data_IF_367778140321
#
_entry.id   IF_367778140321
#
_cell.length_a   1.000
_cell.length_b   1.000
_cell.length_c   1.000
_cell.angle_alpha   90.00
_cell.angle_beta   90.00
_cell.angle_gamma   90.00
#
_symmetry.space_group_name_H-M   'P 1'
#
loop_
_entity.id
_entity.type
_entity.pdbx_description
1 polymer ?
#
# COMPACT_ATOMS: atom_id res chain seq x y z
N UNK A 1 90.44 -13.79 18.60
CA UNK A 1 89.21 -14.21 18.74
C UNK A 1 88.63 -12.83 17.97
N UNK A 2 88.55 -13.03 16.67
CA UNK A 2 87.42 -12.19 15.84
C UNK A 2 87.26 -12.87 14.27
N UNK A 3 86.61 -13.98 14.75
CA UNK A 3 86.78 -14.67 12.71
C UNK A 3 85.13 -15.06 12.93
N UNK A 4 84.40 -14.87 13.21
CA UNK A 4 82.82 -15.30 13.61
C UNK A 4 81.60 -14.48 13.38
N UNK A 5 81.90 -13.64 12.55
CA UNK A 5 80.48 -12.15 12.80
C UNK A 5 80.16 -11.76 11.02
N UNK A 6 80.67 -12.43 10.33
CA UNK A 6 80.37 -12.34 9.19
C UNK A 6 79.94 -13.16 7.84
N UNK A 7 79.19 -14.20 8.10
CA UNK A 7 78.65 -15.64 7.71
C UNK A 7 77.34 -16.09 8.12
N UNK A 8 76.15 -15.31 9.06
CA UNK A 8 75.01 -15.39 9.03
C UNK A 8 74.26 -14.29 9.15
N UNK A 9 74.20 -13.52 8.24
CA UNK A 9 73.57 -12.36 7.78
C UNK A 9 73.09 -12.28 6.03
N UNK A 10 73.62 -13.46 5.66
CA UNK A 10 73.87 -13.66 4.09
C UNK A 10 71.94 -14.90 3.88
N UNK A 11 71.40 -14.92 5.03
CA UNK A 11 70.40 -16.38 4.68
C UNK A 11 68.93 -15.40 4.98
N UNK A 12 69.06 -14.27 5.21
CA UNK A 12 67.42 -13.69 5.49
C UNK A 12 66.92 -13.02 4.54
N UNK A 13 67.76 -13.02 3.27
CA UNK A 13 67.69 -12.32 2.56
C UNK A 13 67.37 -13.02 0.85
N UNK A 14 66.98 -14.14 0.55
CA UNK A 14 67.40 -14.71 -0.39
C UNK A 14 65.35 -15.33 -0.43
N UNK A 15 64.30 -15.14 -0.55
CA UNK A 15 63.45 -15.18 -0.80
C UNK A 15 63.07 -13.87 -2.19
N UNK A 16 63.31 -14.54 -3.34
CA UNK A 16 62.48 -13.74 -4.49
C UNK A 16 60.98 -14.16 -4.68
N UNK A 17 60.38 -13.06 -4.12
CA UNK A 17 59.26 -13.30 -4.49
C UNK A 17 58.24 -13.18 -5.67
N UNK A 18 58.37 -14.12 -6.65
CA UNK A 18 58.07 -14.59 -8.31
C UNK A 18 56.43 -13.48 -8.16
N UNK A 19 56.32 -12.17 -8.36
CA UNK A 19 55.33 -11.85 -8.43
C UNK A 19 54.74 -12.15 -9.99
N UNK A 20 53.66 -12.74 -9.86
CA UNK A 20 53.38 -12.87 -11.16
C UNK A 20 52.84 -11.70 -11.94
N UNK A 21 53.02 -11.38 -12.80
CA UNK A 21 52.53 -9.96 -13.75
C UNK A 21 51.54 -10.24 -13.87
N UNK A 22 50.56 -9.67 -12.92
CA UNK A 22 49.39 -9.70 -13.24
C UNK A 22 48.82 -8.63 -14.30
N UNK A 23 48.70 -8.82 -15.43
CA UNK A 23 48.14 -8.53 -16.39
C UNK A 23 47.16 -7.36 -15.70
N UNK A 24 47.33 -6.26 -15.48
CA UNK A 24 46.22 -5.57 -15.20
C UNK A 24 44.53 -6.02 -16.47
N UNK A 25 44.17 -6.86 -15.73
CA UNK A 25 42.42 -6.71 -16.92
C UNK A 25 42.41 -5.30 -17.46
N UNK A 26 42.59 -4.64 -18.35
CA UNK A 26 41.53 -3.94 -19.19
C UNK A 26 40.33 -3.76 -18.55
N UNK A 27 39.99 -3.15 -17.17
CA UNK A 27 38.21 -2.97 -17.24
C UNK A 27 37.41 -2.18 -18.35
N UNK A 28 37.05 -3.35 -18.92
CA UNK A 28 36.19 -2.92 -20.18
C UNK A 28 35.39 -2.17 -19.65
N UNK A 29 34.91 -1.28 -19.74
CA UNK A 29 33.93 -0.05 -19.22
C UNK A 29 33.05 -0.94 -20.67
N UNK A 30 31.88 -1.45 -19.35
CA UNK A 30 30.47 -1.96 -19.79
C UNK A 30 30.24 -0.76 -20.44
N UNK A 31 29.90 0.00 -21.57
CA UNK A 31 28.62 0.54 -21.81
C UNK A 31 27.54 0.15 -21.54
N UNK A 32 26.58 0.21 -19.86
CA UNK A 32 25.43 0.36 -19.60
C UNK A 32 24.57 0.69 -21.13
N UNK A 33 24.04 -0.31 -21.56
CA UNK A 33 22.97 0.23 -22.83
C UNK A 33 22.13 1.36 -21.80
N UNK A 34 21.90 2.60 -22.68
CA UNK A 34 20.66 3.66 -22.52
C UNK A 34 19.79 3.00 -21.82
N UNK A 35 19.59 3.47 -20.56
CA UNK A 35 18.16 2.87 -19.55
C UNK A 35 17.42 3.63 -20.74
N UNK A 36 16.15 3.01 -20.98
CA UNK A 36 15.15 3.43 -22.23
C UNK A 36 14.55 4.42 -21.21
N UNK A 37 14.55 5.59 -21.13
CA UNK A 37 14.42 6.96 -20.34
C UNK A 37 12.93 6.75 -20.06
N UNK A 38 12.83 7.03 -18.60
CA UNK A 38 11.11 7.16 -18.53
C UNK A 38 10.36 7.74 -18.76
N UNK A 39 10.54 8.85 -19.41
CA UNK A 39 10.50 10.20 -20.45
C UNK A 39 9.58 9.24 -21.59
N UNK A 40 10.53 7.83 -22.00
CA UNK A 40 9.63 7.63 -23.08
C UNK A 40 8.78 6.94 -22.79
N UNK A 41 7.99 6.98 -22.27
CA UNK A 41 6.96 5.66 -21.67
C UNK A 41 5.68 6.39 -21.42
N UNK A 42 5.88 7.97 -20.93
CA UNK A 42 4.78 9.37 -20.76
C UNK A 42 4.59 10.22 -21.14
N UNK A 43 4.20 10.48 -22.92
CA UNK A 43 4.58 11.58 -23.65
C UNK A 43 3.39 13.02 -23.22
N UNK A 44 3.26 13.10 -21.65
CA UNK A 44 2.63 14.12 -21.41
C UNK A 44 2.90 15.34 -21.55
N UNK A 45 4.57 15.51 -21.87
CA UNK A 45 4.67 16.73 -22.28
C UNK A 45 4.18 17.22 -23.67
N UNK A 46 3.73 16.39 -24.41
CA UNK A 46 2.95 16.28 -25.78
C UNK A 46 2.00 17.29 -25.99
N UNK A 47 1.00 16.49 -24.25
CA UNK A 47 -0.28 17.50 -24.04
C UNK A 47 -0.49 18.49 -24.38
N UNK A 48 -1.76 19.80 -25.14
CA UNK A 48 -1.81 20.99 -24.86
C UNK A 48 -3.04 21.03 -24.52
N UNK A 49 -3.81 20.10 -24.03
CA UNK A 49 -4.89 20.38 -23.00
C UNK A 49 -5.33 19.27 -22.14
N UNK A 50 -6.63 19.08 -21.45
CA UNK A 50 -6.44 17.71 -20.30
C UNK A 50 -7.07 16.66 -20.87
N UNK A 51 -7.50 16.83 -22.32
CA UNK A 51 -8.12 15.86 -23.15
C UNK A 51 -6.79 14.85 -23.72
N UNK A 52 -5.90 15.88 -24.42
CA UNK A 52 -5.02 15.12 -25.10
C UNK A 52 -4.20 14.50 -23.47
N UNK A 53 -3.69 14.83 -22.58
CA UNK A 53 -3.40 14.47 -21.57
C UNK A 53 -3.92 12.53 -20.86
N UNK A 54 -5.24 13.43 -20.80
CA UNK A 54 -5.89 11.87 -20.36
C UNK A 54 -5.41 11.05 -21.58
N UNK A 55 -5.78 11.49 -23.00
CA UNK A 55 -5.40 10.10 -23.94
C UNK A 55 -4.15 9.34 -23.71
N UNK A 56 -3.30 10.49 -23.39
CA UNK A 56 -1.81 9.49 -23.49
C UNK A 56 -1.43 9.01 -22.15
N UNK A 57 -2.60 8.84 -21.12
CA UNK A 57 -2.22 8.21 -20.30
C UNK A 57 -3.26 7.10 -20.52
N UNK A 58 -4.49 6.90 -21.00
CA UNK A 58 -5.27 5.47 -21.03
C UNK A 58 -4.53 5.03 -22.81
N UNK A 59 -3.64 5.19 -23.26
CA UNK A 59 -2.90 4.41 -23.85
C UNK A 59 -1.73 4.20 -23.18
N UNK A 60 -0.83 4.88 -22.66
CA UNK A 60 0.17 4.41 -21.54
C UNK A 60 -0.43 3.40 -20.64
N UNK A 61 -1.54 3.36 -20.06
CA UNK A 61 -1.93 2.69 -19.15
C UNK A 61 -2.08 1.01 -19.85
N UNK A 62 -1.96 0.69 -20.89
CA UNK A 62 -1.82 -0.64 -22.03
C UNK A 62 -0.59 -1.25 -22.42
N UNK A 63 0.37 -0.48 -21.68
CA UNK A 63 1.66 -0.50 -22.26
C UNK A 63 2.37 -1.66 -20.48
N UNK A 64 3.35 -2.43 -21.07
CA UNK A 64 3.86 -2.60 -20.05
C UNK A 64 4.84 -1.44 -19.82
N UNK A 65 5.65 -1.44 -18.61
CA UNK A 65 7.01 -0.96 -17.80
C UNK A 65 7.62 -1.74 -17.47
N UNK A 66 8.33 -1.47 -17.57
CA UNK A 66 10.24 -2.21 -17.45
C UNK A 66 10.00 -1.88 -15.60
N UNK A 67 10.64 -2.52 -14.55
CA UNK A 67 10.83 -2.16 -12.83
C UNK A 67 11.80 -0.73 -13.11
N UNK A 68 12.77 -0.88 -13.73
CA UNK A 68 14.08 0.15 -13.96
C UNK A 68 13.12 1.72 -14.33
N UNK A 69 12.15 1.67 -14.78
CA UNK A 69 11.46 2.89 -14.93
C UNK A 69 10.57 3.47 -14.45
N UNK A 70 9.60 2.12 -13.59
CA UNK A 70 8.80 2.28 -12.65
C UNK A 70 8.90 3.82 -11.82
N UNK A 71 9.47 4.12 -11.37
CA UNK A 71 10.11 5.44 -10.19
C UNK A 71 9.99 6.25 -10.94
N UNK A 72 10.76 6.68 -12.04
CA UNK A 72 10.71 7.56 -12.94
C UNK A 72 9.84 7.97 -14.12
N UNK A 73 8.60 6.93 -13.99
CA UNK A 73 7.37 7.27 -14.57
C UNK A 73 6.83 7.61 -13.24
N UNK A 74 6.33 7.14 -11.98
CA UNK A 74 5.85 7.40 -11.14
C UNK A 74 6.02 9.52 -10.93
N UNK A 75 7.26 9.48 -10.83
CA UNK A 75 8.04 11.09 -10.77
C UNK A 75 7.50 11.80 -11.84
N UNK A 76 7.62 11.63 -12.90
CA UNK A 76 6.33 12.28 -14.10
C UNK A 76 5.03 12.54 -13.66
N UNK A 77 4.82 11.31 -13.56
CA UNK A 77 2.79 11.40 -13.32
C UNK A 77 2.50 12.56 -11.95
N UNK A 78 3.52 12.32 -10.80
CA UNK A 78 3.21 13.20 -9.43
C UNK A 78 3.33 14.46 -10.30
N UNK A 79 4.88 15.00 -10.89
CA UNK A 79 4.90 16.34 -11.36
C UNK A 79 4.21 16.72 -12.55
N UNK A 80 3.05 16.05 -13.00
CA UNK A 80 1.93 16.65 -13.95
C UNK A 80 0.67 16.75 -12.84
N UNK A 81 0.53 15.66 -12.27
CA UNK A 81 -0.58 15.60 -10.95
C UNK A 81 -0.93 17.13 -10.84
N UNK A 82 0.36 18.14 -9.63
CA UNK A 82 0.38 19.18 -9.46
C UNK A 82 -0.10 20.32 -10.13
N UNK A 83 0.08 20.09 -11.36
CA UNK A 83 0.18 21.38 -12.39
C UNK A 83 -1.33 21.05 -12.77
N UNK A 84 -2.12 20.14 -12.71
CA UNK A 84 -3.48 19.60 -13.62
C UNK A 84 -4.33 20.21 -12.53
N UNK A 85 -5.27 20.68 -13.11
CA UNK A 85 -6.50 21.11 -12.60
C UNK A 85 -7.80 20.31 -13.26
N UNK A 86 -8.20 19.49 -14.21
CA UNK A 86 -8.90 18.82 -14.62
C UNK A 86 -8.89 17.47 -13.67
N UNK A 87 -10.22 16.84 -13.47
CA UNK A 87 -10.11 15.73 -12.27
C UNK A 87 -10.05 14.36 -12.94
N UNK A 88 -10.55 14.64 -14.29
CA UNK A 88 -10.46 13.30 -15.01
C UNK A 88 -8.85 12.62 -14.92
N UNK A 89 -8.28 13.53 -15.23
CA UNK A 89 -6.57 13.44 -15.72
C UNK A 89 -5.94 13.25 -14.52
N UNK A 90 -6.61 13.81 -12.96
CA UNK A 90 -5.48 13.95 -11.69
C UNK A 90 -6.45 12.48 -11.14
N UNK A 91 -7.83 11.80 -11.49
CA UNK A 91 -8.16 10.38 -11.14
C UNK A 91 -7.57 9.53 -11.89
N UNK A 92 -7.37 10.02 -13.08
CA UNK A 92 -6.45 8.75 -14.12
C UNK A 92 -5.09 8.55 -13.60
N UNK A 93 -4.41 9.85 -13.41
CA UNK A 93 -3.15 9.32 -12.45
C UNK A 93 -2.89 8.69 -11.21
N UNK A 94 -3.71 8.74 -10.00
CA UNK A 94 -4.08 8.49 -9.16
C UNK A 94 -4.10 7.11 -9.62
N UNK A 95 -5.12 6.94 -10.20
CA UNK A 95 -5.07 4.93 -10.53
C UNK A 95 -4.04 4.59 -11.21
N UNK A 96 -3.25 5.08 -12.30
CA UNK A 96 -2.25 4.71 -12.63
C UNK A 96 -0.47 4.76 -11.57
N UNK A 97 -0.78 5.26 -10.50
CA UNK A 97 0.26 5.73 -9.58
C UNK A 97 -0.03 3.56 -8.83
N UNK A 98 -1.49 3.15 -8.51
CA UNK A 98 -1.74 1.87 -7.86
C UNK A 98 -1.27 1.46 -9.33
N UNK A 99 -1.63 1.20 -10.10
CA UNK A 99 -1.29 0.08 -11.20
C UNK A 99 0.78 -0.24 -11.33
N UNK A 100 1.06 0.70 -11.06
CA UNK A 100 2.62 0.74 -11.37
C UNK A 100 3.22 -0.08 -9.98
N UNK A 101 2.23 0.02 -8.87
CA UNK A 101 2.97 -0.08 -7.59
C UNK A 101 2.81 -2.01 -8.00
N UNK A 102 1.61 -2.55 -8.48
CA UNK A 102 1.77 -3.81 -8.37
C UNK A 102 3.07 -4.47 -9.94
N UNK A 103 4.11 -3.39 -10.49
CA UNK A 103 5.05 -3.87 -11.38
C UNK A 103 5.92 -4.77 -10.29
N UNK A 104 6.18 -6.39 -10.78
CA UNK A 104 7.11 -6.96 -10.34
C UNK A 104 8.45 -6.97 -10.29
N UNK A 105 8.72 -6.97 -8.85
CA UNK A 105 10.02 -6.73 -8.66
C UNK A 105 9.87 -4.45 -7.91
N UNK A 106 9.11 -4.39 -8.50
CA UNK A 106 9.25 -2.86 -7.78
C UNK A 106 8.82 -2.34 -6.24
N UNK A 107 9.55 -2.29 -4.97
CA UNK A 107 8.84 -2.04 -4.37
C UNK A 107 7.59 -0.97 -3.77
N UNK A 108 6.58 -0.93 -3.36
CA UNK A 108 5.29 -0.16 -3.33
C UNK A 108 5.86 0.47 -2.13
N UNK A 109 6.80 0.28 -0.82
CA UNK A 109 6.96 1.06 0.09
C UNK A 109 7.42 2.54 -0.28
N UNK A 110 8.29 2.53 -1.84
CA UNK A 110 9.04 3.91 -1.90
C UNK A 110 7.96 5.06 -2.03
N UNK A 111 6.84 4.99 -3.02
CA UNK A 111 5.71 5.65 -3.01
C UNK A 111 4.70 5.85 -2.27
N UNK A 112 4.47 5.16 -0.95
CA UNK A 112 3.72 5.73 -0.15
C UNK A 112 3.02 6.82 0.17
N UNK A 113 4.48 7.76 0.96
CA UNK A 113 4.35 8.93 1.18
C UNK A 113 3.93 9.91 0.37
N UNK A 114 4.40 9.35 -0.92
CA UNK A 114 3.67 10.68 -2.11
C UNK A 114 2.33 10.38 -1.65
N UNK A 115 1.90 9.02 -2.24
CA UNK A 115 0.18 8.79 -2.17
C UNK A 115 -0.21 9.28 -1.25
N UNK A 116 0.15 9.17 -0.06
CA UNK A 116 -0.46 10.09 1.26
C UNK A 116 -0.39 11.83 1.10
N UNK A 117 0.56 12.07 0.69
CA UNK A 117 1.45 13.88 0.55
C UNK A 117 -0.02 14.47 -1.06
N UNK A 118 -0.29 13.21 -1.86
CA UNK A 118 -1.19 13.76 -3.13
C UNK A 118 -2.97 13.74 -2.50
N UNK A 119 -2.81 12.59 -1.85
CA UNK A 119 -4.04 12.99 -0.88
C UNK A 119 -4.88 13.39 -0.10
N UNK A 120 -3.76 14.31 0.82
CA UNK A 120 -3.78 15.18 1.75
C UNK A 120 -4.24 17.02 0.93
N UNK A 121 -3.49 17.04 0.30
CA UNK A 121 -3.74 18.49 -1.33
C UNK A 121 -4.94 18.24 -1.64
N UNK A 122 -5.62 16.90 -2.15
CA UNK A 122 -6.82 16.88 -3.28
C UNK A 122 -7.97 17.42 -2.50
N UNK A 123 -8.95 17.61 -3.72
CA UNK A 123 -10.18 18.64 -2.98
C UNK A 123 -11.77 17.93 -3.56
N UNK A 124 -11.38 17.44 -4.90
CA UNK A 124 -12.37 16.23 -5.60
C UNK A 124 -12.29 14.74 -4.61
N UNK A 125 -13.90 14.79 -4.26
CA UNK A 125 -13.91 13.43 -3.39
C UNK A 125 -14.05 11.92 -4.69
N UNK A 126 -14.19 12.69 -5.99
CA UNK A 126 -13.75 11.26 -6.92
C UNK A 126 -12.47 10.79 -6.95
N UNK A 127 -11.46 11.68 -7.26
CA UNK A 127 -9.95 11.70 -7.35
C UNK A 127 -9.37 11.31 -5.48
N UNK A 128 -10.29 11.74 -4.50
CA UNK A 128 -10.41 10.85 -2.95
C UNK A 128 -9.92 9.68 -2.96
N UNK A 129 -10.96 9.11 -3.60
CA UNK A 129 -11.68 7.98 -3.18
C UNK A 129 -10.53 7.25 -4.65
N UNK A 130 -10.75 7.84 -5.94
CA UNK A 130 -9.02 6.76 -5.89
C UNK A 130 -7.72 6.69 -5.35
N UNK A 131 -7.42 7.57 -4.89
CA UNK A 131 -6.30 7.60 -4.31
C UNK A 131 -6.40 6.66 -2.83
N UNK A 132 -7.84 6.93 -2.28
CA UNK A 132 -7.53 5.90 -1.17
C UNK A 132 -7.63 4.48 -1.92
N UNK A 133 -8.32 3.83 -2.54
CA UNK A 133 -8.11 2.75 -3.19
C UNK A 133 -6.31 2.65 -4.31
N UNK A 134 -5.70 3.41 -4.47
CA UNK A 134 -4.41 3.67 -4.61
C UNK A 134 -3.64 2.98 -3.71
N UNK A 135 -4.13 3.44 -2.50
CA UNK A 135 -3.31 3.48 -0.44
C UNK A 135 -3.53 1.90 -0.38
N UNK A 136 -4.76 1.55 -0.96
CA UNK A 136 -5.19 0.25 -0.61
C UNK A 136 -4.71 -1.10 -1.60
N UNK A 137 -4.41 -0.69 -2.55
CA UNK A 137 -3.74 -1.30 -3.12
C UNK A 137 -2.07 -1.61 -3.05
N UNK A 138 -1.47 -0.26 -2.79
CA UNK A 138 0.01 0.03 -2.30
C UNK A 138 -0.28 -0.97 -0.91
N UNK A 139 -1.03 -0.72 0.19
CA UNK A 139 -0.87 -1.23 1.53
C UNK A 139 -0.95 -3.06 1.78
N UNK A 140 -1.79 -3.37 0.41
CA UNK A 140 -2.39 -4.79 0.63
C UNK A 140 -0.78 -5.53 0.08
N UNK A 141 -0.01 -4.96 -0.57
CA UNK A 141 1.49 -5.51 -1.22
C UNK A 141 2.74 -5.25 0.18
N UNK A 142 2.31 -5.02 1.50
CA UNK A 142 3.19 -4.18 2.21
C UNK A 142 2.64 -5.18 3.82
N UNK A 143 2.28 -5.65 3.75
CA UNK A 143 1.89 -6.54 5.17
C UNK A 143 3.01 -6.61 5.94
N UNK A 144 4.00 -6.97 6.00
CA UNK A 144 4.98 -6.60 6.90
C UNK A 144 5.76 -5.55 7.34
N UNK A 145 5.29 -4.35 6.56
CA UNK A 145 5.28 -3.06 7.02
C UNK A 145 4.09 -2.86 8.40
N UNK A 146 4.06 -3.04 9.54
CA UNK A 146 3.14 -1.96 10.88
C UNK A 146 3.10 -0.59 10.76
N UNK A 147 4.35 -0.40 10.56
CA UNK A 147 4.20 1.46 10.25
C UNK A 147 3.40 2.02 9.48
N UNK A 148 3.59 1.13 7.76
CA UNK A 148 2.81 1.43 6.75
C UNK A 148 1.24 1.58 6.80
N UNK A 149 1.31 0.11 7.42
CA UNK A 149 -0.53 -0.07 8.12
C UNK A 149 -1.32 1.10 9.04
N UNK A 150 -0.35 1.19 10.11
CA UNK A 150 -1.13 2.12 11.14
C UNK A 150 -1.16 3.58 10.34
N UNK A 151 -0.19 3.98 9.10
CA UNK A 151 -0.68 5.21 8.61
C UNK A 151 -1.68 4.97 7.46
N UNK A 152 -2.21 4.22 7.09
CA UNK A 152 -3.67 3.86 6.29
C UNK A 152 -4.17 3.71 7.12
N UNK A 153 -4.57 3.15 8.20
CA UNK A 153 -5.49 3.13 9.00
C UNK A 153 -6.08 4.46 9.17
N UNK A 154 -4.90 5.58 9.95
CA UNK A 154 -4.85 6.77 10.23
C UNK A 154 -5.27 7.55 9.32
N UNK A 155 -5.22 7.55 7.84
CA UNK A 155 -5.65 8.45 6.33
C UNK A 155 -7.27 7.73 6.46
N UNK A 156 -7.31 6.27 6.61
CA UNK A 156 -8.80 6.06 6.18
C UNK A 156 -9.79 6.75 7.36
N UNK A 157 -9.34 6.70 8.72
CA UNK A 157 -10.51 6.82 9.79
C UNK A 157 -10.74 8.43 9.80
N UNK A 158 -9.51 9.55 9.27
CA UNK A 158 -9.84 10.43 8.68
C UNK A 158 -10.85 11.18 7.84
N UNK A 159 -10.99 10.11 6.72
CA UNK A 159 -11.86 10.68 5.73
C UNK A 159 -13.32 9.92 5.70
N UNK A 160 -13.22 9.46 6.73
CA UNK A 160 -14.30 8.35 7.07
C UNK A 160 -15.93 9.36 7.39
N UNK A 161 -15.53 10.25 7.27
CA UNK A 161 -17.03 11.33 7.56
C UNK A 161 -17.48 12.01 6.21
N UNK A 162 -16.89 11.72 5.29
CA UNK A 162 -16.44 12.06 3.91
C UNK A 162 -18.08 12.29 3.58
N UNK A 163 -18.37 13.47 2.46
CA UNK A 163 -20.23 13.12 2.37
C UNK A 163 -20.08 12.80 0.80
N UNK A 164 -19.42 11.99 0.24
CA UNK A 164 -19.35 11.16 -0.76
C UNK A 164 -19.15 9.81 -0.30
N UNK A 165 -20.13 9.03 -0.77
CA UNK A 165 -19.77 7.53 -0.39
C UNK A 165 -19.21 6.77 -0.69
N UNK A 166 -18.25 7.38 -1.59
CA UNK A 166 -17.75 6.61 -2.47
C UNK A 166 -15.92 6.59 -1.49
N UNK A 167 -15.95 7.78 -1.05
CA UNK A 167 -14.95 7.94 -0.31
C UNK A 167 -14.77 6.92 1.17
N UNK A 168 -16.19 7.24 1.57
CA UNK A 168 -16.31 6.10 2.54
C UNK A 168 -16.06 4.87 2.64
N UNK A 169 -16.73 4.52 1.28
CA UNK A 169 -16.63 3.18 0.98
C UNK A 169 -15.08 2.48 0.81
N UNK A 170 -14.16 3.63 0.14
CA UNK A 170 -12.96 3.17 0.47
C UNK A 170 -12.19 3.20 1.93
N UNK A 171 -12.45 4.17 2.15
CA UNK A 171 -11.91 3.79 3.78
C UNK A 171 -12.41 2.43 4.73
N UNK A 172 -14.00 2.13 4.19
CA UNK A 172 -14.20 0.77 5.02
C UNK A 172 -13.35 -0.12 4.51
N UNK A 173 -13.35 -0.30 3.00
CA UNK A 173 -12.23 -1.57 2.61
C UNK A 173 -11.14 -1.23 3.07
N UNK A 174 -10.35 0.40 2.98
CA UNK A 174 -8.99 0.14 3.94
C UNK A 174 -8.70 -0.37 5.24
N UNK A 175 -9.55 -0.01 6.10
CA UNK A 175 -9.88 -0.56 7.28
C UNK A 175 -10.18 -2.22 7.52
N UNK A 176 -10.72 -3.31 6.72
CA UNK A 176 -10.89 -4.29 6.43
C UNK A 176 -9.51 -5.07 6.29
N UNK A 177 -9.64 -4.28 4.69
CA UNK A 177 -7.86 -5.20 4.57
C UNK A 177 -6.61 -4.92 5.50
N UNK A 178 -6.51 -3.61 6.30
CA UNK A 178 -5.36 -3.17 6.65
C UNK A 178 -5.73 -3.62 8.64
N UNK A 179 -6.72 -3.19 8.70
CA UNK A 179 -6.76 -3.30 10.64
C UNK A 179 -5.99 -4.40 11.01
N UNK A 180 -5.78 -3.77 12.46
CA UNK A 180 -4.94 -4.31 13.40
C UNK A 180 -5.42 -5.59 13.59
N UNK A 181 -5.02 -6.88 13.60
CA UNK A 181 -5.84 -8.14 13.94
C UNK A 181 -5.32 -8.24 15.22
N UNK A 182 -5.74 -8.11 16.27
CA UNK A 182 -4.99 -8.45 17.92
C UNK A 182 -4.16 -9.75 17.71
N UNK A 183 -2.77 -9.40 18.38
CA UNK A 183 -2.06 -10.94 18.04
C UNK A 183 -2.84 -12.02 19.02
N UNK A 184 -2.56 -13.34 18.93
CA UNK A 184 -3.55 -14.48 19.23
C UNK A 184 -3.38 -13.97 20.83
N UNK A 185 -4.64 -13.86 21.85
CA UNK A 185 -4.53 -14.09 23.10
C UNK A 185 -3.97 -15.04 23.74
N UNK A 186 -2.62 -15.41 24.24
CA UNK A 186 -2.08 -16.09 25.12
C UNK A 186 -3.21 -16.04 26.23
N UNK A 187 -3.96 -17.30 26.72
CA UNK A 187 -4.56 -17.51 27.75
C UNK A 187 -3.99 -17.17 29.08
N UNK A 188 -4.59 -16.31 29.82
CA UNK A 188 -4.55 -15.90 31.29
C UNK A 188 -4.33 -13.84 30.74
N UNK A 189 -5.09 -13.78 30.60
CA UNK A 189 -5.13 -12.42 31.09
C UNK A 189 -6.83 -12.26 31.53
N UNK A 190 -7.14 -12.39 32.83
CA UNK A 190 -8.47 -11.99 33.82
C UNK A 190 -7.71 -10.71 34.67
N UNK A 191 -8.00 -9.87 34.03
CA UNK A 191 -7.54 -8.19 34.21
C UNK A 191 -8.63 -7.24 33.32
N UNK A 192 -9.11 -6.08 34.25
CA UNK A 192 -9.51 -5.06 33.12
C UNK A 192 -8.52 -4.55 31.76
N UNK A 193 -9.01 -4.80 31.27
CA UNK A 193 -8.50 -4.22 29.59
C UNK A 193 -7.82 -2.98 29.62
N UNK A 194 -6.36 -2.63 29.64
CA UNK A 194 -5.45 -1.64 30.04
C UNK A 194 -5.13 -1.58 28.60
N UNK A 195 -6.13 -0.56 28.31
CA UNK A 195 -5.60 1.21 27.15
C UNK A 195 -4.39 0.72 26.54
N UNK A 196 -4.57 -0.46 25.29
CA UNK A 196 -3.54 -0.08 24.29
C UNK A 196 -4.02 1.36 23.40
N UNK A 197 -3.65 2.65 24.61
CA UNK A 197 -4.16 3.93 23.92
C UNK A 197 -3.97 3.93 22.82
N UNK A 198 -5.19 4.70 22.06
CA UNK A 198 -4.78 5.46 20.57
C UNK A 198 -5.35 4.78 19.59
N UNK A 199 -5.50 3.84 19.79
CA UNK A 199 -6.13 2.68 18.73
C UNK A 199 -7.67 2.66 18.84
N UNK A 200 -8.57 3.15 18.48
CA UNK A 200 -10.05 3.03 18.27
C UNK A 200 -10.35 1.44 18.16
N UNK A 201 -10.93 1.18 18.64
CA UNK A 201 -11.40 -0.22 17.85
C UNK A 201 -11.57 -0.59 16.36
N UNK A 202 -11.18 -1.05 15.59
CA UNK A 202 -11.69 -0.80 14.04
C UNK A 202 -13.24 -1.68 13.95
N UNK A 203 -13.53 -2.38 15.02
CA UNK A 203 -14.87 -3.17 14.72
C UNK A 203 -15.74 -2.19 15.17
N UNK A 204 -15.47 -1.35 15.91
CA UNK A 204 -16.14 -0.39 16.80
C UNK A 204 -16.85 0.60 15.58
N UNK A 205 -15.61 0.94 15.14
CA UNK A 205 -15.44 2.09 13.97
C UNK A 205 -16.58 1.65 12.98
N UNK A 206 -15.44 0.61 12.26
CA UNK A 206 -16.21 -0.09 11.31
C UNK A 206 -18.21 -0.31 11.29
N UNK A 207 -18.59 -0.84 12.92
CA UNK A 207 -19.93 -0.64 13.23
C UNK A 207 -20.58 0.11 13.19
N UNK A 208 -20.14 1.46 13.35
CA UNK A 208 -20.78 2.57 13.19
C UNK A 208 -21.70 2.74 11.85
N UNK A 209 -20.61 2.31 10.80
CA UNK A 209 -21.10 2.40 9.35
C UNK A 209 -22.52 1.50 8.85
N UNK A 210 -22.88 0.24 9.68
CA UNK A 210 -24.14 -0.48 9.19
C UNK A 210 -25.10 0.41 9.40
N UNK A 211 -24.93 1.49 10.27
CA UNK A 211 -26.71 2.17 9.67
C UNK A 211 -26.01 3.68 9.01
N UNK A 212 -25.22 3.45 8.18
CA UNK A 212 -25.37 4.75 7.21
C UNK A 212 -26.05 5.24 6.00
N UNK A 213 -27.00 6.19 6.12
CA UNK A 213 -27.58 6.54 4.91
C UNK A 213 -28.02 5.78 3.93
N UNK A 214 -26.49 5.52 3.18
CA UNK A 214 -26.02 4.88 1.48
C UNK A 214 -25.86 3.34 1.96
N UNK A 215 -26.78 2.66 1.44
CA UNK A 215 -26.86 1.36 1.56
C UNK A 215 -25.58 1.09 0.68
N UNK A 216 -24.73 1.28 -0.10
CA UNK A 216 -23.17 0.36 -0.38
C UNK A 216 -22.38 0.99 0.60
N UNK A 217 -22.55 2.41 1.33
CA UNK A 217 -21.62 1.82 2.50
C UNK A 217 -21.98 1.10 3.30
N UNK A 218 -23.32 0.84 3.97
CA UNK A 218 -23.87 -0.18 4.77
C UNK A 218 -23.16 -1.46 4.89
N UNK A 219 -23.37 -1.63 3.04
CA UNK A 219 -22.61 -2.72 2.28
C UNK A 219 -21.14 -3.43 2.45
N UNK A 220 -20.33 -2.08 2.67
CA UNK A 220 -19.14 -1.73 2.64
C UNK A 220 -18.61 -2.15 3.82
N UNK A 221 -19.63 -1.99 4.48
CA UNK A 221 -18.52 -1.72 6.19
C UNK A 221 -19.08 -3.02 6.80
N UNK A 222 -20.21 -4.09 6.34
CA UNK A 222 -20.30 -5.46 6.65
C UNK A 222 -19.73 -6.02 5.54
N UNK A 223 -18.52 -6.04 4.56
CA UNK A 223 -18.00 -6.50 3.86
C UNK A 223 -16.47 -6.26 4.61
N UNK A 224 -16.47 -5.35 4.94
CA UNK A 224 -15.17 -4.73 5.95
C UNK A 224 -15.16 -5.69 7.63
N UNK A 225 -15.44 -5.68 8.18
CA UNK A 225 -15.67 -6.44 9.02
C UNK A 225 -15.64 -8.34 8.91
N UNK A 226 -16.27 -8.49 7.48
CA UNK A 226 -16.23 -10.13 7.17
C UNK A 226 -14.70 -10.20 6.37
N UNK A 227 -14.08 -8.80 6.29
CA UNK A 227 -12.74 -9.32 5.61
C UNK A 227 -11.29 -9.23 7.13
N UNK A 228 -12.17 -8.83 8.20
CA UNK A 228 -11.56 -8.78 9.30
C UNK A 228 -11.18 -10.26 9.84
N UNK A 229 -12.28 -11.03 9.97
CA UNK A 229 -12.99 -12.28 10.35
C UNK A 229 -11.92 -13.35 9.23
N UNK A 230 -11.91 -13.13 8.07
CA UNK A 230 -11.17 -14.03 7.04
C UNK A 230 -9.65 -13.58 7.79
N UNK A 231 -9.20 -12.48 8.15
CA UNK A 231 -7.77 -12.33 8.19
C UNK A 231 -7.54 -12.90 9.89
N UNK A 232 -8.74 -13.98 10.78
CA UNK A 232 -8.43 -14.29 11.74
C UNK A 232 -8.81 -13.59 12.76
N UNK A 233 -9.60 -12.22 12.47
CA UNK A 233 -9.93 -11.36 13.98
C UNK A 233 -11.42 -11.90 14.38
N UNK A 234 -11.14 -12.16 15.43
CA UNK A 234 -12.62 -12.39 16.42
C UNK A 234 -13.71 -11.13 16.11
N UNK A 235 -14.97 -11.70 15.52
CA UNK A 235 -15.83 -10.34 15.25
C UNK A 235 -16.14 -10.62 16.87
N UNK A 236 -16.89 -9.10 17.32
CA UNK A 236 -17.35 -9.06 19.28
C UNK A 236 -18.82 -9.71 18.63
N UNK A 237 -19.14 -10.50 19.79
CA UNK A 237 -20.73 -10.90 19.93
C UNK A 237 -21.89 -9.63 19.93
N UNK A 238 -21.65 -8.51 20.42
CA UNK A 238 -22.24 -7.24 20.05
C UNK A 238 -22.91 -7.23 18.75
N UNK A 239 -22.07 -7.29 18.16
CA UNK A 239 -22.18 -7.13 16.80
C UNK A 239 -23.96 -8.14 15.88
N UNK A 240 -24.05 -9.20 16.35
CA UNK A 240 -25.08 -10.28 16.18
C UNK A 240 -26.39 -9.06 16.17
N UNK A 241 -26.81 -8.38 17.20
CA UNK A 241 -28.17 -7.82 16.92
C UNK A 241 -28.05 -6.74 15.53
N UNK A 242 -27.12 -6.37 15.54
CA UNK A 242 -26.98 -5.30 14.69
C UNK A 242 -27.11 -6.06 13.07
N UNK A 243 -26.26 -7.09 13.18
CA UNK A 243 -26.23 -8.08 12.01
C UNK A 243 -27.83 -8.54 11.62
N UNK A 244 -28.50 -9.04 12.34
CA UNK A 244 -30.12 -9.70 12.84
C UNK A 244 -30.69 -8.39 11.84
N UNK A 245 -30.88 -6.89 12.64
CA UNK A 245 -31.57 -6.10 12.27
C UNK A 245 -31.24 -5.83 10.54
N UNK A 246 -30.08 -6.01 10.08
CA UNK A 246 -29.91 -5.88 8.88
C UNK A 246 -30.21 -7.02 7.59
N UNK A 247 -30.93 -7.96 8.07
CA UNK A 247 -31.79 -9.20 7.16
C UNK A 247 -32.72 -8.00 6.50
N UNK A 248 -33.62 -6.97 7.33
CA UNK A 248 -34.42 -6.16 6.88
C UNK A 248 -34.02 -5.23 6.33
N UNK A 249 -32.94 -5.06 5.97
CA UNK A 249 -32.75 -3.54 4.79
C UNK A 249 -33.11 -3.19 4.01
N UNK A 250 -33.32 -2.12 3.57
CA UNK A 250 -33.90 -2.09 2.46
C UNK A 250 -33.30 -2.03 1.06
N UNK A 251 -32.02 -2.44 1.04
CA UNK A 251 -31.02 -2.97 -0.17
C UNK A 251 -30.87 -4.30 -0.06
N UNK A 252 -31.07 -4.93 -1.04
CA UNK A 252 -30.86 -6.18 -1.45
C UNK A 252 -29.04 -6.81 -0.67
N UNK A 253 -27.81 -6.12 -1.19
CA UNK A 253 -26.88 -6.34 -1.08
C UNK A 253 -26.24 -6.24 0.42
N UNK A 254 -26.96 -5.57 1.01
CA UNK A 254 -27.14 -5.21 2.46
C UNK A 254 -27.59 -6.87 3.09
N UNK A 255 -28.81 -6.66 3.01
CA UNK A 255 -29.39 -8.32 3.46
C UNK A 255 -28.51 -9.33 2.77
N UNK A 256 -27.91 -9.34 2.16
CA UNK A 256 -26.78 -10.40 1.59
C UNK A 256 -25.53 -10.71 2.20
N UNK A 257 -25.19 -9.58 2.45
CA UNK A 257 -23.91 -9.53 3.39
C UNK A 257 -24.33 -10.04 4.63
N UNK A 258 -25.37 -9.45 5.34
CA UNK A 258 -25.98 -9.36 6.63
C UNK A 258 -26.12 -10.66 7.08
N UNK A 259 -27.21 -11.79 5.90
CA UNK A 259 -26.81 -12.99 5.92
C UNK A 259 -25.54 -14.24 6.39
N UNK A 260 -24.44 -13.48 5.52
CA UNK A 260 -22.99 -13.88 5.85
C UNK A 260 -22.58 -13.52 7.39
N UNK A 261 -22.64 -12.65 7.39
CA UNK A 261 -22.74 -11.61 8.99
C UNK A 261 -23.05 -12.69 10.00
N UNK A 262 -24.30 -12.59 10.03
CA UNK A 262 -25.11 -13.85 11.10
C UNK A 262 -24.51 -15.15 11.05
N UNK A 263 -24.08 -15.88 10.14
CA UNK A 263 -23.52 -17.01 9.66
C UNK A 263 -22.44 -17.39 10.44
N UNK A 264 -21.40 -16.27 10.01
CA UNK A 264 -20.04 -16.11 11.11
C UNK A 264 -20.28 -15.93 12.28
N UNK A 265 -21.24 -15.07 12.70
CA UNK A 265 -21.24 -14.86 14.55
C UNK A 265 -22.21 -16.12 15.26
N UNK A 266 -22.76 -16.99 14.12
CA UNK A 266 -23.48 -17.99 14.77
C UNK A 266 -22.22 -19.31 15.00
N UNK A 267 -21.39 -19.07 13.91
CA UNK A 267 -20.39 -20.60 14.16
C UNK A 267 -19.50 -20.21 15.58
N UNK A 268 -18.98 -18.74 15.55
CA UNK A 268 -18.21 -17.60 16.55
C UNK A 268 -18.76 -18.15 17.82
N UNK A 269 -20.01 -18.01 18.05
CA UNK A 269 -21.13 -18.20 19.45
C UNK A 269 -22.55 -18.89 19.22
N UNK A 270 -21.85 -20.18 19.37
CA UNK A 270 -23.45 -20.89 19.30
C UNK A 270 -24.32 -21.24 20.48
N UNK A 271 -23.76 -20.48 21.05
CA UNK A 271 -24.37 -20.60 22.73
C UNK A 271 -25.16 -19.50 22.98
#
# INVERSE_FOLDING_TARGET
MAAHLKKRVYEEFSKVVQIPHEEAQAKKLRLSKPSKSAALHVDLCKATNSTDALQYLLQFARKPVEVESVEGVIRILLEHYYKETDNSVRLKIASLLGLLSKTNGFSPDCIVDDAINTLGNEKSHQVLAQLLDTLLVIGSQLPESPAVRLRLIEVACKHLSDTYFGVRNKCLQLLGCLGLVDAPLTKDSNGPSSSSGGARDVQSIISNYFADQDPRVRTAAIKAMLQLHDRGMKIHQIIYDQACRLLSDDYEQVRSAAVQMVWVLSQLYPE
#
